data_IF_462278541416
#
_entry.id   IF_462278541416
#
_cell.length_a   1.000
_cell.length_b   1.000
_cell.length_c   1.000
_cell.angle_alpha   90.00
_cell.angle_beta   90.00
_cell.angle_gamma   90.00
#
_symmetry.space_group_name_H-M   'P 1'
#
loop_
_entity.id
_entity.type
_entity.pdbx_description
1 polymer ?
#
# COMPACT_ATOMS: atom_id res chain seq x y z
N UNK A 1 -1.63 -2.99 13.29
CA UNK A 1 -0.92 -1.72 12.69
C UNK A 1 0.81 -1.56 12.77
N UNK A 2 1.37 -2.21 12.09
CA UNK A 2 2.68 -1.97 12.70
C UNK A 2 4.00 -0.92 11.52
N UNK A 3 3.36 -0.43 10.61
CA UNK A 3 4.23 0.60 9.74
C UNK A 3 3.48 1.99 9.51
N UNK A 4 2.24 1.94 10.51
CA UNK A 4 0.92 2.92 10.41
C UNK A 4 0.29 3.67 8.81
N UNK A 5 0.10 2.36 8.00
CA UNK A 5 -0.27 2.49 6.91
C UNK A 5 -1.46 1.57 6.54
N UNK A 6 -2.57 1.70 6.26
CA UNK A 6 -3.70 1.40 6.18
C UNK A 6 -4.13 1.03 4.66
N UNK A 7 -4.07 -0.32 4.20
CA UNK A 7 -4.40 -0.66 2.31
C UNK A 7 -4.87 -1.83 2.26
N UNK A 8 -6.33 -1.62 1.20
CA UNK A 8 -6.73 -3.07 0.99
C UNK A 8 -6.07 -3.20 -0.25
N UNK A 9 -5.96 -4.88 0.07
CA UNK A 9 -4.97 -5.75 -1.00
C UNK A 9 -6.44 -6.15 -2.22
N UNK A 10 -6.10 -6.27 -3.07
CA UNK A 10 -7.03 -6.50 -4.33
C UNK A 10 -6.22 -8.22 -4.57
N UNK A 11 -6.87 -9.32 -4.48
CA UNK A 11 -7.00 -10.37 -4.59
C UNK A 11 -8.41 -11.52 -5.39
N UNK A 12 -8.23 -12.31 -6.18
CA UNK A 12 -9.42 -13.11 -6.85
C UNK A 12 -10.43 -13.32 -5.63
N UNK A 13 -11.51 -13.43 -6.26
CA UNK A 13 -12.54 -12.72 -7.33
C UNK A 13 -12.08 -11.59 -7.96
N UNK A 14 -11.82 -10.05 -7.28
CA UNK A 14 -11.64 -9.08 -7.84
C UNK A 14 -11.19 -8.67 -8.61
N UNK A 15 -9.54 -9.72 -8.54
CA UNK A 15 -8.31 -9.40 -10.10
C UNK A 15 -8.02 -10.90 -10.51
N UNK A 16 -7.86 -11.03 -11.70
CA UNK A 16 -7.50 -12.35 -12.33
C UNK A 16 -6.21 -12.84 -11.38
N UNK A 17 -6.24 -14.49 -11.23
CA UNK A 17 -5.17 -15.22 -10.34
C UNK A 17 -3.86 -14.78 -11.03
N UNK A 18 -2.82 -14.63 -10.12
CA UNK A 18 -0.86 -14.26 -10.52
C UNK A 18 -1.36 -13.09 -10.22
N UNK A 19 -2.07 -11.78 -10.53
CA UNK A 19 -2.56 -10.68 -10.40
C UNK A 19 -2.99 -9.60 -9.31
N UNK A 20 -2.52 -10.72 -8.39
CA UNK A 20 -2.60 -9.89 -7.14
C UNK A 20 -2.21 -8.52 -6.78
N UNK A 21 -2.50 -7.69 -6.17
CA UNK A 21 -1.98 -5.87 -5.99
C UNK A 21 -2.69 -5.06 -4.70
N UNK A 22 -1.95 -4.52 -4.15
CA UNK A 22 -2.43 -3.18 -3.32
C UNK A 22 -2.62 -1.74 -3.96
N UNK A 23 -3.93 -1.60 -3.91
CA UNK A 23 -4.15 -0.01 -4.25
C UNK A 23 -3.90 0.84 -3.36
N UNK A 24 -3.25 1.77 -3.36
CA UNK A 24 -2.98 3.17 -2.70
C UNK A 24 -4.35 4.00 -3.16
N UNK A 25 -4.98 4.40 -2.40
CA UNK A 25 -5.93 5.69 -2.97
C UNK A 25 -5.22 7.19 -2.38
N UNK A 26 -5.45 7.87 -2.85
CA UNK A 26 -4.76 9.69 -2.35
C UNK A 26 -5.90 10.49 -3.17
N UNK A 27 -5.92 11.25 -1.90
CA UNK A 27 -6.49 12.68 -2.16
C UNK A 27 -6.04 13.65 -2.04
N UNK A 28 -6.45 14.96 -2.58
CA UNK A 28 -5.82 16.47 -2.09
C UNK A 28 -5.07 16.37 -0.93
N UNK A 29 -5.50 16.00 0.26
CA UNK A 29 -5.20 16.79 2.05
C UNK A 29 -4.21 15.74 2.01
N UNK A 30 -3.20 14.79 1.15
CA UNK A 30 -2.14 14.14 1.62
C UNK A 30 -1.19 14.96 1.03
N UNK A 31 -0.28 15.45 2.47
CA UNK A 31 1.13 16.22 1.98
C UNK A 31 2.01 15.63 1.50
N UNK A 32 3.42 16.00 0.53
CA UNK A 32 4.45 15.36 -0.02
C UNK A 32 4.81 14.32 1.35
N UNK A 33 5.03 14.71 3.07
CA UNK A 33 5.59 13.73 3.81
C UNK A 33 4.36 12.69 3.87
N UNK A 34 3.43 12.37 3.68
CA UNK A 34 2.56 11.03 3.92
C UNK A 34 2.59 10.33 2.57
N UNK A 35 3.20 11.01 1.02
CA UNK A 35 3.58 10.13 0.32
C UNK A 35 4.66 9.22 0.57
N UNK A 36 5.73 9.97 1.39
CA UNK A 36 7.00 9.88 1.27
C UNK A 36 6.82 8.39 2.39
N UNK A 37 6.11 8.73 3.67
CA UNK A 37 6.07 7.67 4.38
C UNK A 37 5.44 6.39 3.93
N UNK A 38 4.06 6.87 3.33
CA UNK A 38 3.17 5.23 2.53
C UNK A 38 4.98 4.20 1.69
N UNK A 39 5.80 4.94 1.06
CA UNK A 39 6.45 4.24 0.28
C UNK A 39 7.54 3.88 1.46
N UNK A 40 8.39 4.40 2.54
CA UNK A 40 9.03 3.92 2.94
C UNK A 40 8.54 2.88 3.92
N UNK A 41 6.95 2.82 3.94
CA UNK A 41 6.44 1.71 4.78
C UNK A 41 6.46 0.25 4.03
N UNK A 42 5.74 1.01 2.59
CA UNK A 42 6.23 -0.37 1.49
C UNK A 42 7.24 -1.30 1.35
N UNK A 43 8.60 -0.16 1.49
CA UNK A 43 10.37 -1.08 1.32
C UNK A 43 10.06 -1.36 2.67
N UNK A 44 9.77 -0.58 3.25
CA UNK A 44 9.96 -1.73 4.76
C UNK A 44 9.72 -3.18 4.97
N UNK A 45 7.98 -3.38 3.86
CA UNK A 45 7.09 -4.30 4.45
C UNK A 45 7.86 -5.25 3.18
N UNK A 46 8.21 -4.67 2.24
CA UNK A 46 9.11 -6.07 1.69
C UNK A 46 10.33 -6.49 1.77
N UNK A 47 11.31 -5.63 3.04
CA UNK A 47 12.64 -5.85 2.98
C UNK A 47 12.09 -6.85 4.08
N UNK A 48 10.79 -6.93 5.08
CA UNK A 48 10.55 -7.75 5.95
C UNK A 48 10.76 -9.23 5.66
N UNK A 49 10.67 -9.65 4.77
CA UNK A 49 10.49 -10.85 3.59
C UNK A 49 11.40 -11.79 4.11
#
# INVERSE_FOLDING_TARGET
FGLGIYVVAFSYPVVPMGKARIRVQICATHTSEDIDKCVAAFIAARDQR
#
